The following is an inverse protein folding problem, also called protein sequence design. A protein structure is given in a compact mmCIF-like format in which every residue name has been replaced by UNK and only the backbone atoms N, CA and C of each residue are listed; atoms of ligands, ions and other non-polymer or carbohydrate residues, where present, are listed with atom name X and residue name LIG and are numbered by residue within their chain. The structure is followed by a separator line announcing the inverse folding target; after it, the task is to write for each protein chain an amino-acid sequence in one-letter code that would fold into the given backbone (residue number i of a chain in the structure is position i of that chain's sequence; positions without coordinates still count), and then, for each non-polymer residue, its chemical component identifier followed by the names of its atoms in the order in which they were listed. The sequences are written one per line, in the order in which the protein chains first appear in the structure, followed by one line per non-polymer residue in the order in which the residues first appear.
data_IF_274859508152
#
_entry.id   IF_274859508152
#
_cell.length_a   1.000
_cell.length_b   1.000
_cell.length_c   1.000
_cell.angle_alpha   90.00
_cell.angle_beta   90.00
_cell.angle_gamma   90.00
#
_symmetry.space_group_name_H-M   'P 1'
#
loop_
_entity.id
_entity.type
_entity.pdbx_description
1 polymer ?
#
# COMPACT_ATOMS: atom_id res chain seq x y z
N UNK A 1 -10.87 -2.95 -2.54
CA UNK A 1 -9.09 -2.01 -2.02
C UNK A 1 -8.07 -2.92 -3.46
N UNK A 2 -7.95 -3.70 -3.70
CA UNK A 2 -7.35 -3.79 -5.41
C UNK A 2 -7.42 -3.02 -6.18
N UNK A 3 -8.81 -2.56 -6.73
CA UNK A 3 -8.70 -1.77 -8.19
C UNK A 3 -7.58 -0.35 -7.43
N UNK A 4 -7.89 0.08 -5.92
CA UNK A 4 -7.35 1.01 -5.90
C UNK A 4 -6.17 1.49 -5.61
N UNK A 5 -5.22 0.32 -5.59
CA UNK A 5 -3.81 0.29 -5.19
C UNK A 5 -3.45 0.40 -6.82
N UNK A 6 -4.18 -0.40 -7.44
CA UNK A 6 -3.80 -0.33 -9.12
C UNK A 6 -4.17 1.18 -9.56
N UNK A 7 -5.06 1.91 -9.83
CA UNK A 7 -5.48 3.47 -9.97
C UNK A 7 -4.17 4.00 -9.74
N UNK A 8 -3.64 3.81 -8.34
CA UNK A 8 -2.79 4.86 -7.46
C UNK A 8 -1.17 4.29 -7.98
N UNK A 9 -1.17 3.00 -8.38
CA UNK A 9 0.16 2.47 -8.82
C UNK A 9 0.45 3.20 -10.47
N UNK A 10 -0.74 3.38 -10.90
CA UNK A 10 -0.74 3.87 -13.01
C UNK A 10 -0.97 5.03 -12.72
N UNK A 11 -1.03 5.77 -12.14
CA UNK A 11 -0.55 7.59 -11.55
C UNK A 11 0.21 7.22 -11.50
N UNK A 12 1.03 6.88 -9.89
CA UNK A 12 2.81 7.37 -10.09
C UNK A 12 3.63 6.75 -11.15
N UNK A 13 3.25 5.62 -12.09
CA UNK A 13 4.22 5.30 -13.39
C UNK A 13 4.03 6.51 -14.82
N UNK A 14 2.74 7.01 -14.59
CA UNK A 14 2.53 7.94 -15.57
C UNK A 14 3.14 9.52 -15.24
N UNK A 15 3.77 9.55 -14.16
CA UNK A 15 4.06 10.76 -13.58
C UNK A 15 5.49 10.89 -13.65
N UNK A 16 5.78 9.22 -13.75
CA UNK A 16 7.43 8.94 -13.78
C UNK A 16 7.73 8.97 -15.26
N UNK A 17 6.86 8.67 -15.84
CA UNK A 17 6.77 8.60 -17.55
C UNK A 17 6.91 10.02 -17.93
N UNK A 18 6.22 11.19 -17.60
CA UNK A 18 6.47 12.69 -17.47
C UNK A 18 8.03 13.46 -17.17
N UNK A 19 8.41 12.38 -16.12
CA UNK A 19 9.56 13.20 -15.70
C UNK A 19 10.91 12.67 -16.78
N UNK A 20 10.96 11.52 -17.34
CA UNK A 20 11.93 11.09 -18.17
C UNK A 20 12.34 11.82 -19.65
N UNK A 21 13.15 12.19 -19.40
CA UNK A 21 13.85 12.47 -21.26
C UNK A 21 12.70 11.53 -22.09
N UNK A 22 12.81 11.88 -23.60
CA UNK A 22 12.21 11.11 -24.22
C UNK A 22 13.33 10.16 -24.99
N UNK A 23 14.51 10.50 -25.11
CA UNK A 23 15.66 9.54 -24.96
C UNK A 23 15.40 8.04 -24.14
N UNK A 24 15.14 9.12 -22.61
CA UNK A 24 14.80 7.69 -21.71
C UNK A 24 13.96 6.90 -21.78
N UNK A 25 12.79 7.43 -22.68
CA UNK A 25 11.46 6.67 -22.65
C UNK A 25 11.62 5.94 -23.37
N UNK A 26 12.32 6.10 -24.36
CA UNK A 26 12.12 5.12 -26.15
C UNK A 26 13.46 3.76 -25.17
N UNK A 27 13.95 4.23 -24.53
CA UNK A 27 15.01 2.77 -23.92
C UNK A 27 14.19 1.89 -22.97
N UNK A 28 13.05 2.20 -22.21
CA UNK A 28 12.07 1.63 -21.16
C UNK A 28 11.13 1.31 -22.02
N UNK A 29 11.01 -0.32 -22.04
CA UNK A 29 9.89 -0.82 -22.82
C UNK A 29 8.58 -0.73 -21.86
N UNK A 30 7.09 -0.98 -22.61
CA UNK A 30 5.76 -0.75 -21.78
C UNK A 30 6.06 -1.62 -20.94
N UNK A 31 6.63 -3.34 -21.19
CA UNK A 31 6.20 -4.10 -20.03
C UNK A 31 7.07 -3.52 -18.64
N UNK A 32 8.25 -3.25 -18.68
CA UNK A 32 8.56 -2.40 -17.56
C UNK A 32 8.37 -1.38 -16.73
N UNK A 33 7.18 -0.72 -17.39
CA UNK A 33 6.53 0.19 -16.80
C UNK A 33 5.01 -0.36 -16.02
N UNK A 34 4.71 -1.30 -17.03
CA UNK A 34 3.73 -2.30 -15.98
C UNK A 34 4.58 -3.39 -15.49
N UNK A 35 5.82 -3.17 -15.20
CA UNK A 35 6.37 -3.96 -13.85
C UNK A 35 6.43 -2.72 -12.80
N UNK A 36 6.81 -1.72 -12.94
CA UNK A 36 6.53 -1.03 -12.25
C UNK A 36 5.59 -0.41 -11.31
N UNK A 37 4.47 -0.97 -12.06
CA UNK A 37 3.11 -0.25 -11.45
C UNK A 37 2.51 -1.64 -10.57
N UNK A 38 3.17 -2.89 -10.83
CA UNK A 38 3.19 -3.83 -10.24
C UNK A 38 3.84 -4.07 -8.96
N UNK A 39 5.07 -3.46 -8.50
CA UNK A 39 5.97 -3.23 -7.64
C UNK A 39 5.37 -2.42 -7.03
N UNK A 40 4.43 -0.99 -7.69
CA UNK A 40 4.29 -0.05 -6.76
C UNK A 40 2.98 -0.06 -5.64
N UNK A 41 2.16 -1.41 -6.66
CA UNK A 41 0.81 -1.75 -5.85
C UNK A 41 1.27 -2.52 -4.84
N UNK A 42 2.35 -3.55 -5.20
CA UNK A 42 2.54 -4.18 -3.90
C UNK A 42 2.93 -3.95 -2.76
N UNK A 43 4.18 -3.09 -2.66
CA UNK A 43 4.49 -1.82 -1.74
C UNK A 43 2.84 -1.55 -0.93
N UNK A 44 2.11 -0.53 -1.75
CA UNK A 44 0.79 -0.33 -1.31
C UNK A 44 -0.21 -0.83 -0.51
N UNK A 45 -0.19 -2.64 -0.77
CA UNK A 45 -0.97 -3.56 -0.17
C UNK A 45 0.05 -4.00 0.93
N UNK A 46 1.19 -3.90 0.96
CA UNK A 46 1.74 -4.32 2.09
C UNK A 46 1.33 -3.49 3.70
N UNK A 47 1.92 -2.11 3.20
CA UNK A 47 1.68 -1.05 3.95
C UNK A 47 0.24 -0.99 4.41
N UNK A 48 -0.59 -1.16 3.77
CA UNK A 48 -1.94 -1.30 4.17
C UNK A 48 -2.85 -2.55 4.94
N UNK A 49 -2.08 -3.52 4.41
CA UNK A 49 -1.77 -4.65 5.52
C UNK A 49 -1.39 -4.80 6.58
N UNK A 50 -0.40 -4.35 7.22
CA UNK A 50 0.50 -3.89 8.40
C UNK A 50 -0.37 -2.80 8.83
N UNK A 51 -0.78 -1.81 8.73
CA UNK A 51 -2.20 -0.39 9.29
C UNK A 51 -3.45 -1.80 9.58
N UNK A 52 -3.64 -2.62 8.58
CA UNK A 52 -4.77 -3.29 9.14
C UNK A 52 -4.46 -4.55 10.46
N UNK A 53 -3.29 -4.82 10.66
CA UNK A 53 -2.71 -6.12 11.70
C UNK A 53 -2.48 -5.13 13.33
N UNK A 54 -2.15 -3.68 12.71
CA UNK A 54 -1.90 -2.85 13.94
C UNK A 54 -3.17 -2.22 14.75
N UNK A 55 -4.28 -2.03 13.88
CA UNK A 55 -5.45 -1.95 13.96
C UNK A 55 -6.75 -3.03 14.62
N UNK A 56 -5.93 -4.08 13.94
CA UNK A 56 -6.80 -5.17 15.00
C UNK A 56 -6.06 -5.58 16.18
N UNK A 57 -4.69 -5.45 16.70
CA UNK A 57 -3.79 -5.10 17.93
C UNK A 57 -4.53 -4.74 18.59
N UNK A 58 -4.62 -3.30 18.04
CA UNK A 58 -5.32 -2.15 18.95
C UNK A 58 -6.90 -2.38 19.54
N UNK A 59 -7.60 -3.05 18.83
CA UNK A 59 -9.15 -4.31 19.07
C UNK A 59 -8.57 -4.71 19.99
N UNK A 60 -8.19 -6.09 20.31
CA UNK A 60 -7.76 -6.95 20.97
C UNK A 60 -7.29 -6.15 22.04
N UNK A 61 -6.24 -5.56 22.41
CA UNK A 61 -6.54 -4.61 23.31
C UNK A 61 -7.04 -3.94 24.46
N UNK A 62 -7.84 -3.28 23.25
CA UNK A 62 -8.96 -2.60 24.08
C UNK A 62 -9.96 -3.68 24.54
N UNK A 63 -10.32 -4.39 24.07
CA UNK A 63 -11.54 -5.39 24.24
C UNK A 63 -10.90 -6.18 25.56
N UNK A 64 -9.35 -6.33 26.03
CA UNK A 64 -8.50 -7.27 27.14
C UNK A 64 -9.09 -6.34 28.25
N UNK A 65 -8.93 -4.73 28.28
CA UNK A 65 -9.30 -4.11 28.86
C UNK A 65 -10.38 -3.89 29.23
N UNK A 66 -11.31 -3.78 28.77
CA UNK A 66 -13.06 -4.21 29.03
C UNK A 66 -13.34 -5.36 29.45
N UNK A 67 -12.86 -6.47 29.25
CA UNK A 67 -13.13 -7.48 29.67
C UNK A 67 -12.27 -8.05 30.75
N UNK A 68 -11.40 -7.02 31.59
CA UNK A 68 -10.80 -7.47 32.86
C UNK A 68 -12.22 -6.56 33.76
N UNK A 69 -13.21 -7.20 34.52
CA UNK A 69 -13.80 -6.52 35.09
C UNK A 69 -12.59 -5.84 36.64
N UNK A 70 -13.04 -4.78 36.85
CA UNK A 70 -12.43 -4.43 38.06
C UNK A 70 -12.96 -5.58 39.68
N UNK A 71 -11.85 -6.38 39.58
CA UNK A 71 -11.75 -7.38 40.75
C UNK A 71 -10.82 -6.64 41.58
N UNK A 72 -11.31 -5.01 41.87
CA UNK A 72 -11.38 -4.34 43.56
C UNK A 72 -12.52 -3.99 43.75
N UNK A 73 -13.03 -5.10 44.59
CA UNK A 73 -13.63 -4.48 46.08
C UNK A 73 -14.21 -5.53 46.76
#
# INVERSE_FOLDING_TARGET
MANRHQEVAEKVVEAFKELLSEQAREQISDRQFDELALIVREALSEELENAVEIAEDMVKRLRAQVERPELEL
#
